data_IF_537820532042
#
_entry.id   IF_537820532042
#
_cell.length_a   1.000
_cell.length_b   1.000
_cell.length_c   1.000
_cell.angle_alpha   90.00
_cell.angle_beta   90.00
_cell.angle_gamma   90.00
#
_symmetry.space_group_name_H-M   'P 1'
#
loop_
_entity.id
_entity.type
_entity.pdbx_description
1 polymer ?
#
# COMPACT_ATOMS: atom_id res chain seq x y z
N UNK A 1 16.90 -12.53 1.66
CA UNK A 1 15.91 -12.23 3.02
C UNK A 1 15.80 -11.13 3.69
N UNK A 2 14.32 -11.24 3.90
CA UNK A 2 13.40 -9.86 4.70
C UNK A 2 14.43 -9.30 5.96
N UNK A 3 14.48 -8.15 6.13
CA UNK A 3 14.94 -7.72 7.60
C UNK A 3 13.91 -7.93 8.36
N UNK A 4 12.40 -8.27 7.96
CA UNK A 4 11.51 -8.12 8.79
C UNK A 4 11.12 -9.56 9.50
N UNK A 5 11.99 -10.36 9.30
CA UNK A 5 11.93 -12.05 9.98
C UNK A 5 11.31 -13.04 9.19
N UNK A 6 10.57 -12.47 7.79
CA UNK A 6 10.05 -13.66 7.15
C UNK A 6 9.45 -12.86 5.61
N UNK A 7 9.83 -13.99 4.72
CA UNK A 7 9.74 -14.07 3.39
C UNK A 7 11.32 -13.17 2.57
N UNK A 8 10.83 -13.12 1.23
CA UNK A 8 12.35 -12.28 0.77
C UNK A 8 11.98 -10.47 0.20
N UNK A 9 12.96 -9.98 0.02
CA UNK A 9 12.88 -8.75 -0.75
C UNK A 9 13.27 -9.10 -2.71
N UNK A 10 12.52 -8.66 -3.24
CA UNK A 10 12.62 -8.74 -4.62
C UNK A 10 12.79 -7.11 -5.62
N UNK A 11 14.11 -7.14 -6.32
CA UNK A 11 13.91 -5.76 -7.21
C UNK A 11 13.66 -5.90 -8.39
N UNK A 12 14.05 -4.52 -9.39
CA UNK A 12 13.47 -4.60 -10.52
C UNK A 12 13.15 -5.61 -11.15
N UNK A 13 14.48 -6.82 -11.81
CA UNK A 13 14.41 -7.49 -12.35
C UNK A 13 13.02 -8.74 -12.09
N UNK A 14 13.46 -9.19 -10.86
CA UNK A 14 12.19 -10.26 -10.46
C UNK A 14 10.57 -10.07 -10.88
N UNK A 15 10.58 -8.43 -10.33
CA UNK A 15 9.41 -7.82 -10.98
C UNK A 15 8.85 -7.72 -12.19
N UNK A 16 10.23 -7.78 -13.07
CA UNK A 16 10.23 -7.78 -14.89
C UNK A 16 9.72 -9.03 -15.46
N UNK A 17 10.53 -9.70 -14.63
CA UNK A 17 10.56 -11.05 -15.08
C UNK A 17 9.07 -11.88 -14.73
N UNK A 18 8.50 -11.73 -13.35
CA UNK A 18 7.14 -12.06 -13.51
C UNK A 18 6.34 -11.41 -13.68
N UNK A 19 6.19 -10.36 -14.22
CA UNK A 19 5.04 -9.70 -14.98
C UNK A 19 5.11 -10.05 -16.77
N UNK A 20 6.45 -10.22 -16.86
CA UNK A 20 6.06 -10.76 -18.10
C UNK A 20 6.13 -12.44 -18.74
N UNK A 21 6.15 -13.11 -17.33
CA UNK A 21 5.59 -14.66 -17.35
C UNK A 21 4.30 -14.58 -17.19
N UNK A 22 3.89 -13.86 -16.85
CA UNK A 22 2.09 -13.76 -15.98
C UNK A 22 1.48 -12.87 -17.08
N UNK A 23 2.07 -11.77 -18.19
CA UNK A 23 1.45 -11.30 -18.66
C UNK A 23 0.38 -9.85 -17.95
N UNK A 24 1.69 -9.45 -17.12
CA UNK A 24 0.39 -8.63 -15.99
C UNK A 24 1.25 -7.20 -16.68
N UNK A 25 0.45 -6.50 -16.13
CA UNK A 25 0.78 -4.18 -16.48
C UNK A 25 1.05 -4.10 -15.35
N UNK A 26 0.67 -4.41 -13.77
CA UNK A 26 0.76 -3.39 -12.70
C UNK A 26 0.99 -4.76 -11.68
N UNK A 27 1.66 -4.59 -10.64
CA UNK A 27 1.52 -4.62 -9.41
C UNK A 27 1.21 -4.30 -8.05
N UNK A 28 -0.17 -4.38 -7.55
CA UNK A 28 -0.47 -3.27 -6.61
C UNK A 28 -0.44 -3.89 -5.08
N UNK A 29 0.01 -3.40 -4.48
CA UNK A 29 0.97 -3.70 -3.18
C UNK A 29 0.52 -2.94 -1.84
N UNK A 30 0.58 -2.95 -0.38
CA UNK A 30 0.59 -2.40 0.30
C UNK A 30 1.58 -2.60 1.31
N UNK A 31 1.84 -3.04 2.34
CA UNK A 31 2.58 -3.75 3.33
C UNK A 31 4.11 -3.13 4.09
N UNK A 32 4.52 -2.21 2.78
CA UNK A 32 5.55 -0.80 3.36
C UNK A 32 4.72 0.28 3.26
N UNK A 33 5.08 1.16 4.51
CA UNK A 33 4.48 2.63 4.83
C UNK A 33 5.51 3.46 3.24
N UNK A 34 4.53 4.38 3.07
CA UNK A 34 5.55 5.03 1.84
C UNK A 34 4.66 6.62 2.67
N UNK A 35 5.47 7.89 2.58
CA UNK A 35 4.73 9.14 3.19
C UNK A 35 4.23 9.74 2.21
N UNK A 36 4.00 9.60 1.37
CA UNK A 36 3.08 10.21 0.45
C UNK A 36 2.29 9.43 -0.01
N UNK A 37 1.96 8.35 1.00
CA UNK A 37 0.06 7.78 0.81
C UNK A 37 0.13 6.17 -0.45
N UNK A 38 1.20 6.52 -2.10
CA UNK A 38 1.29 5.65 -2.84
C UNK A 38 2.52 5.78 -3.19
N UNK A 39 3.21 4.94 -3.98
CA UNK A 39 4.51 5.09 -4.86
C UNK A 39 4.56 4.04 -6.23
N UNK A 40 4.86 4.65 -7.05
CA UNK A 40 5.50 3.69 -8.05
C UNK A 40 7.18 3.07 -7.89
N UNK A 41 7.17 2.13 -8.30
CA UNK A 41 8.87 1.27 -8.56
C UNK A 41 9.05 0.58 -9.68
N UNK A 42 10.14 0.67 -10.28
CA UNK A 42 10.78 0.00 -11.27
C UNK A 42 9.81 0.09 -12.67
N UNK A 43 10.15 1.01 -13.65
CA UNK A 43 9.39 1.59 -14.48
C UNK A 43 8.29 1.11 -14.40
N UNK A 44 7.17 1.71 -13.19
CA UNK A 44 5.64 2.07 -12.91
C UNK A 44 4.93 0.46 -12.65
N UNK A 45 5.81 -0.74 -12.99
CA UNK A 45 5.02 -1.92 -12.89
C UNK A 45 4.87 -2.09 -12.01
N UNK A 46 4.95 -1.39 -10.39
CA UNK A 46 4.76 -2.21 -8.95
C UNK A 46 4.13 -0.28 -8.35
N UNK A 47 3.24 -0.79 -7.78
CA UNK A 47 3.08 0.52 -6.94
C UNK A 47 2.67 -0.32 -5.86
N UNK A 48 2.75 1.15 -4.95
CA UNK A 48 2.23 0.40 -3.30
C UNK A 48 1.47 1.52 -2.91
N UNK A 49 0.40 1.36 -2.54
CA UNK A 49 -0.70 1.92 -1.68
C UNK A 49 -0.77 1.42 -0.13
N UNK A 50 -1.04 2.64 -0.15
CA UNK A 50 -0.89 2.83 1.77
C UNK A 50 -2.06 3.57 2.54
N UNK A 51 -3.02 2.95 2.90
CA UNK A 51 -4.20 3.71 3.66
C UNK A 51 -4.57 4.02 4.88
N UNK A 52 -3.53 4.22 5.63
CA UNK A 52 -3.39 4.51 7.43
C UNK A 52 -3.18 5.78 7.94
N UNK A 53 -3.23 7.14 7.17
CA UNK A 53 -2.78 8.08 7.51
C UNK A 53 -2.32 8.62 8.75
N UNK A 54 -1.29 9.13 8.98
CA UNK A 54 -0.44 9.27 10.21
C UNK A 54 -0.43 7.81 11.21
N UNK A 55 0.24 7.05 10.51
CA UNK A 55 0.24 6.05 10.62
C UNK A 55 1.25 5.65 12.43
N UNK A 56 0.35 4.78 12.89
CA UNK A 56 0.79 4.69 14.91
C UNK A 56 0.69 6.20 15.59
N UNK A 57 0.03 6.95 14.52
CA UNK A 57 0.08 8.47 15.64
C UNK A 57 1.70 8.97 15.35
N UNK A 58 2.64 8.16 14.52
CA UNK A 58 3.69 9.14 14.82
C UNK A 58 4.63 9.26 13.34
N UNK A 59 3.82 8.68 12.16
CA UNK A 59 4.91 8.60 11.20
C UNK A 59 4.55 10.11 9.95
N UNK A 60 3.32 10.58 10.62
CA UNK A 60 2.80 11.81 10.10
C UNK A 60 2.54 11.82 8.53
N UNK A 61 2.73 10.34 8.09
CA UNK A 61 1.88 10.03 6.92
C UNK A 61 1.06 10.74 6.26
N UNK A 62 0.70 10.76 4.78
CA UNK A 62 -0.61 10.88 3.74
C UNK A 62 -0.98 9.22 3.61
N UNK A 63 -2.50 9.28 3.52
CA UNK A 63 -2.58 7.78 3.13
C UNK A 63 -3.83 7.98 1.58
N UNK A 64 -3.60 7.05 0.59
CA UNK A 64 -4.17 6.89 -0.79
C UNK A 64 -4.97 5.64 -0.88
N UNK A 65 -6.10 5.87 -1.78
CA UNK A 65 -6.62 5.06 -2.15
C UNK A 65 -6.19 5.14 -4.30
N UNK A 66 -5.89 3.94 -4.21
CA UNK A 66 -5.51 3.61 -6.05
C UNK A 66 -7.44 3.35 -6.50
N UNK A 67 -8.15 4.21 -7.61
CA UNK A 67 -8.79 3.84 -7.96
C UNK A 67 -8.90 3.54 -9.12
N UNK A 68 -9.84 2.34 -9.95
CA UNK A 68 -9.86 2.42 -11.33
C UNK A 68 -10.81 1.95 -11.87
N UNK A 69 -10.96 3.44 -13.10
CA UNK A 69 -12.23 3.33 -13.85
C UNK A 69 -12.41 2.47 -14.98
N UNK A 70 -11.17 2.09 -15.50
CA UNK A 70 -10.86 0.70 -16.57
C UNK A 70 -8.89 0.13 -16.24
N UNK A 71 -9.05 -0.41 -16.89
CA UNK A 71 -7.43 -1.05 -16.95
C UNK A 71 -6.40 0.12 -17.20
N UNK A 72 -6.94 1.10 -17.88
CA UNK A 72 -6.01 1.85 -18.36
C UNK A 72 -6.22 3.33 -17.67
N UNK A 73 -7.22 3.76 -16.89
CA UNK A 73 -7.18 4.82 -15.98
C UNK A 73 -7.67 4.56 -14.85
N UNK A 74 -6.37 5.16 -14.64
CA UNK A 74 -6.04 5.08 -12.88
C UNK A 74 -5.92 6.34 -12.12
N UNK A 75 -6.90 6.48 -10.69
CA UNK A 75 -7.08 8.13 -10.06
C UNK A 75 -6.32 7.65 -9.02
N UNK A 76 -4.93 7.89 -8.01
CA UNK A 76 -4.57 7.74 -6.61
C UNK A 76 -5.55 9.34 -6.06
N UNK A 77 -6.14 8.41 -4.98
CA UNK A 77 -7.23 9.52 -3.93
C UNK A 77 -6.48 9.89 -3.04
N UNK A 78 -5.81 10.96 -2.49
CA UNK A 78 -5.04 11.50 -1.10
C UNK A 78 -5.52 11.52 -0.20
N UNK A 79 -6.09 11.22 0.71
CA UNK A 79 -6.11 11.71 2.19
C UNK A 79 -5.25 11.75 3.67
N UNK A 80 -5.64 12.63 4.36
CA UNK A 80 -5.15 12.93 5.65
C UNK A 80 -5.98 12.57 7.03
N UNK A 81 -4.93 12.35 8.02
CA UNK A 81 -5.81 11.67 8.81
C UNK A 81 -6.84 12.56 9.45
N UNK A 82 -8.00 12.41 10.06
CA UNK A 82 -9.12 13.01 11.03
C UNK A 82 -8.13 13.94 11.18
N UNK A 83 -8.60 15.51 12.27
CA UNK A 83 -8.43 16.05 13.10
C UNK A 83 -8.37 14.90 14.69
N UNK A 84 -7.43 14.92 15.12
CA UNK A 84 -7.30 14.52 16.67
C UNK A 84 -9.16 14.11 17.63
N UNK A 85 -9.66 15.45 17.67
CA UNK A 85 -10.51 16.06 18.23
C UNK A 85 -11.56 15.07 17.50
N UNK A 86 -12.19 14.43 16.36
CA UNK A 86 -12.77 14.00 15.52
C UNK A 86 -12.40 12.48 15.45
N UNK A 87 -11.37 11.70 16.18
CA UNK A 87 -11.22 10.79 16.28
C UNK A 87 -11.79 9.82 16.64
N UNK A 88 -12.95 9.10 16.23
CA UNK A 88 -13.53 7.63 16.59
C UNK A 88 -12.71 6.26 16.95
N UNK A 89 -12.20 5.92 18.42
CA UNK A 89 -11.76 4.49 18.70
C UNK A 89 -13.11 2.98 18.63
N UNK A 90 -12.99 3.28 17.05
CA UNK A 90 -14.05 1.75 16.74
C UNK A 90 -13.62 0.73 17.99
N UNK A 91 -15.40 -0.08 18.11
CA UNK A 91 -14.90 -0.89 19.03
C UNK A 91 -13.92 -2.24 18.75
N UNK A 92 -13.66 -2.61 19.53
CA UNK A 92 -12.91 -3.79 20.02
C UNK A 92 -13.47 -5.45 19.08
N UNK A 93 -13.66 -5.25 17.79
CA UNK A 93 -14.11 -6.46 17.12
C UNK A 93 -13.21 -7.95 17.51
N UNK A 94 -13.05 -8.69 17.87
CA UNK A 94 -11.89 -9.44 18.03
C UNK A 94 -12.54 -10.74 16.63
N UNK A 95 -11.89 -10.51 15.56
CA UNK A 95 -12.58 -11.33 14.70
C UNK A 95 -11.71 -12.92 15.29
N UNK A 96 -12.79 -13.71 15.08
CA UNK A 96 -12.26 -15.45 15.69
C UNK A 96 -11.47 -16.07 14.79
N UNK A 97 -10.73 -15.43 13.46
CA UNK A 97 -10.12 -15.98 12.71
C UNK A 97 -8.44 -15.76 13.15
N UNK A 98 -8.20 -15.55 14.56
CA UNK A 98 -7.05 -15.13 15.02
C UNK A 98 -6.74 -15.40 16.39
N UNK A 99 -7.79 -16.32 16.68
CA UNK A 99 -7.29 -17.19 17.77
C UNK A 99 -7.36 -18.55 17.46
#
# INVERSE_FOLDING_TARGET
MSPRGAGWLFGARVTHEFMALNNLDLICRAHQLVQEGFKYMFDEKLVTVWSAPNYCYRCANVAAVLAFQSVDEREAKIFEAVADAERVVPARNVCPYFL
#
